data_IF_662051540995
#
_entry.id   IF_662051540995
#
_cell.length_a   1.000
_cell.length_b   1.000
_cell.length_c   1.000
_cell.angle_alpha   90.00
_cell.angle_beta   90.00
_cell.angle_gamma   90.00
#
_symmetry.space_group_name_H-M   'P 1'
#
loop_
_entity.id
_entity.type
_entity.pdbx_description
1 polymer ?
#
# COMPACT_ATOMS: atom_id res chain seq x y z
N UNK A 1 10.92 15.07 30.43
CA UNK A 1 11.06 13.81 29.77
C UNK A 1 10.19 13.41 29.69
N UNK A 2 9.00 13.81 29.92
CA UNK A 2 7.39 12.87 29.69
C UNK A 2 6.95 13.53 28.34
N UNK A 3 7.06 15.09 27.78
CA UNK A 3 6.57 15.93 26.57
C UNK A 3 7.23 15.02 25.19
N UNK A 4 8.46 14.77 25.40
CA UNK A 4 9.42 14.50 24.10
C UNK A 4 8.36 12.80 23.59
N UNK A 5 8.07 12.17 24.55
CA UNK A 5 7.45 10.43 24.48
C UNK A 5 6.19 10.58 23.87
N UNK A 6 5.07 11.59 24.06
CA UNK A 6 3.73 11.79 23.59
C UNK A 6 4.01 11.85 22.72
N UNK A 7 5.21 12.93 21.69
CA UNK A 7 4.93 13.59 20.59
C UNK A 7 5.28 12.06 19.44
N UNK A 8 6.49 11.29 19.90
CA UNK A 8 6.80 10.59 18.88
C UNK A 8 5.82 9.20 19.10
N UNK A 9 4.86 9.25 20.11
CA UNK A 9 3.61 8.34 19.91
C UNK A 9 2.46 8.63 18.93
N UNK A 10 2.03 9.85 18.22
CA UNK A 10 1.49 10.40 17.69
C UNK A 10 2.04 10.01 15.95
N UNK A 11 3.58 10.73 15.97
CA UNK A 11 3.89 10.31 14.79
C UNK A 11 4.00 8.95 14.08
N UNK A 12 4.54 8.27 14.60
CA UNK A 12 4.32 6.49 14.34
C UNK A 12 2.75 6.68 13.22
N UNK A 13 1.44 6.41 14.05
CA UNK A 13 0.28 6.14 13.38
C UNK A 13 0.69 7.31 12.14
N UNK A 14 1.30 8.50 12.22
CA UNK A 14 0.83 9.55 10.83
C UNK A 14 1.93 8.71 10.16
N UNK A 15 3.28 8.73 10.62
CA UNK A 15 4.02 7.37 9.82
C UNK A 15 3.36 6.42 8.51
N UNK A 16 2.90 5.93 9.39
CA UNK A 16 2.05 4.32 8.81
C UNK A 16 0.92 4.85 8.03
N UNK A 17 0.13 5.96 7.90
CA UNK A 17 -0.53 6.72 7.33
C UNK A 17 -0.07 7.32 6.06
N UNK A 18 0.81 8.37 6.11
CA UNK A 18 1.91 8.37 5.11
C UNK A 18 2.49 7.22 3.98
N UNK A 19 3.02 6.00 5.04
CA UNK A 19 3.29 5.08 4.41
C UNK A 19 2.58 4.09 3.44
N UNK A 20 1.37 3.97 3.46
CA UNK A 20 0.05 3.17 3.39
C UNK A 20 -0.33 4.45 1.93
N UNK A 21 -0.58 5.98 2.09
CA UNK A 21 -0.72 6.20 0.61
C UNK A 21 0.54 6.39 -0.43
N UNK A 22 1.49 6.47 -0.12
CA UNK A 22 2.71 6.21 -0.68
C UNK A 22 3.04 5.02 -1.23
N UNK A 23 2.40 4.06 -0.65
CA UNK A 23 2.74 2.59 -1.10
C UNK A 23 1.57 2.40 -2.25
N UNK A 24 0.21 2.55 -2.20
CA UNK A 24 -0.64 2.80 -3.04
C UNK A 24 -0.75 3.74 -3.92
N UNK A 25 0.51 4.74 -3.87
CA UNK A 25 -0.05 6.27 -5.04
C UNK A 25 1.65 4.89 -5.88
N UNK A 26 2.40 4.57 -5.51
CA UNK A 26 3.60 4.17 -6.30
C UNK A 26 3.01 2.40 -6.87
N UNK A 27 2.11 1.52 -6.55
CA UNK A 27 1.89 0.39 -7.19
C UNK A 27 0.67 1.28 -8.04
N UNK A 28 0.23 1.79 -7.71
CA UNK A 28 -1.38 2.54 -8.83
C UNK A 28 -0.18 2.90 -9.85
N UNK A 29 0.82 3.94 -9.45
CA UNK A 29 1.28 4.08 -11.25
C UNK A 29 2.01 2.90 -11.64
N UNK A 30 2.51 2.38 -10.73
CA UNK A 30 3.34 0.97 -11.76
C UNK A 30 2.23 -0.05 -12.38
N UNK A 31 0.71 0.03 -11.56
CA UNK A 31 0.06 -0.66 -12.56
C UNK A 31 -0.31 -0.18 -13.67
N UNK A 32 -0.64 1.08 -13.43
CA UNK A 32 -1.15 2.31 -14.60
C UNK A 32 0.00 1.70 -16.16
N UNK A 33 1.31 1.78 -15.97
CA UNK A 33 2.38 2.04 -16.60
C UNK A 33 2.50 0.24 -17.16
N UNK A 34 2.29 -0.65 -16.26
CA UNK A 34 2.25 -2.06 -16.43
C UNK A 34 0.88 -2.05 -17.78
N UNK A 35 -0.05 -1.70 -17.32
CA UNK A 35 -1.31 -1.41 -18.21
C UNK A 35 -1.18 -0.73 -19.39
N UNK A 36 -0.80 0.41 -19.42
CA UNK A 36 -0.18 1.46 -21.12
C UNK A 36 0.47 -0.13 -21.82
N UNK A 37 1.73 -0.68 -21.17
CA UNK A 37 2.35 -1.41 -22.08
C UNK A 37 1.99 -1.88 -22.37
N UNK A 38 0.82 -3.03 -21.68
CA UNK A 38 0.17 -4.49 -21.92
C UNK A 38 -0.72 -3.71 -23.14
N UNK A 39 -1.56 -2.49 -23.20
CA UNK A 39 -2.47 -2.56 -24.69
C UNK A 39 -1.30 -1.90 -25.91
N UNK A 40 -0.24 -1.53 -25.79
CA UNK A 40 1.02 -1.58 -26.77
C UNK A 40 0.98 -2.72 -27.11
N UNK A 41 1.25 -3.67 -26.28
CA UNK A 41 1.49 -5.07 -26.83
C UNK A 41 0.56 -5.95 -27.69
N UNK A 42 -0.60 -5.49 -27.36
CA UNK A 42 -1.89 -6.04 -27.88
C UNK A 42 -2.28 -6.14 -29.19
N UNK A 43 -1.64 -5.34 -30.04
CA UNK A 43 -1.10 -5.85 -31.02
C UNK A 43 -0.47 -6.31 -32.10
N UNK A 44 0.76 -6.00 -31.24
CA UNK A 44 1.79 -6.70 -31.55
C UNK A 44 2.32 -8.47 -31.53
N UNK A 45 1.86 -8.79 -30.02
CA UNK A 45 2.32 -9.67 -29.61
C UNK A 45 0.89 -10.36 -28.35
N UNK A 46 0.00 -11.28 -28.93
CA UNK A 46 -1.46 -11.19 -28.19
C UNK A 46 -1.36 -12.13 -27.11
N UNK A 47 -0.18 -13.04 -27.12
CA UNK A 47 -0.03 -14.12 -26.16
C UNK A 47 1.23 -13.20 -24.64
N UNK A 48 1.96 -12.50 -25.15
CA UNK A 48 2.87 -11.51 -24.21
C UNK A 48 1.56 -10.72 -23.66
N UNK A 49 0.89 -9.84 -23.91
CA UNK A 49 0.06 -8.73 -23.46
C UNK A 49 -0.93 -9.97 -22.76
N UNK A 50 -1.52 -11.15 -22.97
CA UNK A 50 -2.38 -12.05 -21.91
C UNK A 50 -1.46 -12.07 -20.90
N UNK A 51 -0.30 -12.80 -20.91
CA UNK A 51 0.63 -12.70 -19.70
C UNK A 51 0.76 -11.41 -18.64
N UNK A 52 0.95 -10.36 -19.39
CA UNK A 52 0.82 -9.20 -18.63
C UNK A 52 -0.02 -8.05 -17.93
N UNK A 53 -1.33 -8.84 -17.98
CA UNK A 53 -2.54 -8.64 -17.85
C UNK A 53 -2.81 -9.59 -16.42
N UNK A 54 -2.41 -10.82 -16.45
CA UNK A 54 -2.71 -11.57 -14.87
C UNK A 54 -1.39 -11.08 -14.34
N UNK A 55 -0.50 -10.75 -14.82
CA UNK A 55 0.52 -10.02 -13.62
C UNK A 55 -0.13 -8.58 -13.11
N UNK A 56 -0.79 -7.53 -13.70
CA UNK A 56 -1.33 -6.54 -13.14
C UNK A 56 -2.62 -7.17 -12.49
N UNK A 57 -3.57 -8.18 -12.75
CA UNK A 57 -4.40 -8.19 -11.69
C UNK A 57 -3.63 -9.35 -10.62
N UNK A 58 -2.82 -9.87 -10.24
CA UNK A 58 -1.81 -10.36 -9.18
C UNK A 58 -1.47 -8.67 -8.41
N UNK A 59 -0.55 -7.93 -8.96
CA UNK A 59 0.04 -6.63 -8.39
C UNK A 59 -1.00 -5.78 -7.79
N UNK A 60 -2.42 -5.78 -8.02
CA UNK A 60 -3.46 -5.10 -8.03
C UNK A 60 -4.03 -5.91 -6.64
N UNK A 61 -3.67 -7.00 -6.31
CA UNK A 61 -4.73 -8.02 -5.36
C UNK A 61 -3.47 -7.74 -4.20
N UNK A 62 -1.77 -7.63 -4.98
CA UNK A 62 -0.74 -7.66 -3.51
C UNK A 62 -1.28 -6.38 -3.12
N UNK A 63 -0.95 -5.34 -4.00
CA UNK A 63 -1.33 -3.75 -3.03
C UNK A 63 -2.92 -3.82 -1.98
N UNK A 64 -3.67 -4.56 -2.02
CA UNK A 64 -5.20 -4.49 -1.67
C UNK A 64 -4.47 -5.00 -0.28
N UNK A 65 -4.10 -6.56 -0.54
CA UNK A 65 -3.56 -7.61 0.60
C UNK A 65 -2.57 -6.18 1.63
N UNK A 66 -1.13 -5.55 1.30
CA UNK A 66 -0.66 -4.68 1.65
C UNK A 66 -1.56 -3.64 2.52
N UNK A 67 -2.47 -3.29 2.24
CA UNK A 67 -3.22 -2.13 2.62
C UNK A 67 -3.69 -2.98 3.45
N UNK A 68 -4.76 -4.01 4.04
CA UNK A 68 -5.28 -4.69 4.63
C UNK A 68 -4.50 -4.78 6.19
N UNK A 69 -3.20 -5.35 5.71
CA UNK A 69 -1.87 -5.32 6.86
C UNK A 69 -1.75 -4.15 7.38
N UNK A 70 -1.45 -3.17 6.30
CA UNK A 70 -1.26 -1.32 7.14
C UNK A 70 -2.38 -1.28 8.09
N UNK A 71 -3.34 -1.40 7.66
CA UNK A 71 -4.77 -1.00 8.31
C UNK A 71 -4.94 -1.90 9.85
N UNK A 72 -4.93 -3.28 9.99
CA UNK A 72 -4.67 -3.59 11.14
C UNK A 72 -3.63 -3.64 12.02
N UNK A 73 -2.38 -3.26 11.21
CA UNK A 73 -1.05 -3.03 12.31
C UNK A 73 -1.31 -1.39 12.44
N UNK A 74 -2.51 -0.52 12.09
CA UNK A 74 -2.56 1.13 12.68
C UNK A 74 -3.95 0.45 14.03
N UNK A 75 -4.49 0.02 13.56
CA UNK A 75 -5.40 -0.66 14.63
C UNK A 75 -4.91 -1.00 16.15
N UNK A 76 -3.94 -2.01 15.86
CA UNK A 76 -3.59 -2.91 16.93
C UNK A 76 -2.40 -1.47 17.49
N UNK A 77 -1.86 -0.78 17.47
CA UNK A 77 -1.46 0.09 17.64
C UNK A 77 -1.96 1.13 18.47
N UNK A 78 -3.31 1.66 17.96
CA UNK A 78 -3.89 2.59 18.47
C UNK A 78 -4.59 1.85 19.79
N UNK A 79 -5.34 0.49 19.92
CA UNK A 79 -5.71 0.16 21.41
C UNK A 79 -4.84 -0.42 22.29
N UNK A 80 -3.11 -0.39 21.48
CA UNK A 80 -2.04 -0.77 22.90
C UNK A 80 -2.07 0.81 23.47
N UNK A 81 -1.89 1.89 22.74
CA UNK A 81 -2.39 3.58 23.38
C UNK A 81 -2.92 3.45 24.34
N UNK A 82 -3.98 3.16 23.86
CA UNK A 82 -5.70 3.84 24.70
C UNK A 82 -5.56 2.56 25.47
N UNK A 83 -4.94 1.34 25.67
CA UNK A 83 -4.94 0.75 26.75
C UNK A 83 -3.88 1.22 28.07
N UNK A 84 -2.78 1.74 27.43
CA UNK A 84 -1.51 2.41 28.26
C UNK A 84 -2.21 3.37 29.31
N UNK A 85 -3.04 4.32 28.51
CA UNK A 85 -3.78 5.32 29.15
C UNK A 85 -4.38 5.57 29.61
N UNK A 86 -5.45 4.77 29.95
CA UNK A 86 -6.65 4.36 31.04
C UNK A 86 -5.92 3.49 32.28
#
# INVERSE_FOLDING_TARGET
MTVYSAHRLFIRPLALGVRLTANLTAGHLLSQLTSTATIALLPTIPTLSLLTITIVLLLTALELAVAIIQAYVFVLLLNLYLQENT
#
